data_IF_548837666381
#
_entry.id   IF_548837666381
#
_cell.length_a   1.000
_cell.length_b   1.000
_cell.length_c   1.000
_cell.angle_alpha   90.00
_cell.angle_beta   90.00
_cell.angle_gamma   90.00
#
_symmetry.space_group_name_H-M   'P 1'
#
loop_
_entity.id
_entity.type
_entity.pdbx_description
1 polymer ?
#
# COMPACT_ATOMS: atom_id res chain seq x y z
N UNK A 1 -59.24 10.81 -13.56
CA UNK A 1 -57.66 11.30 -14.11
C UNK A 1 -56.81 12.06 -13.40
N UNK A 2 -56.85 12.42 -12.03
CA UNK A 2 -55.75 13.40 -11.17
C UNK A 2 -54.64 12.24 -10.82
N UNK A 3 -55.33 10.77 -10.48
CA UNK A 3 -54.58 9.62 -9.90
C UNK A 3 -53.40 9.65 -10.78
N UNK A 4 -53.72 9.07 -12.20
CA UNK A 4 -52.84 8.65 -13.12
C UNK A 4 -51.67 9.19 -13.07
N UNK A 5 -51.84 10.09 -13.76
CA UNK A 5 -51.15 11.41 -13.89
C UNK A 5 -49.87 12.02 -12.47
N UNK A 6 -50.43 11.51 -11.42
CA UNK A 6 -49.72 11.53 -10.07
C UNK A 6 -48.44 10.55 -10.19
N UNK A 7 -48.89 8.92 -10.06
CA UNK A 7 -48.38 8.14 -10.22
C UNK A 7 -47.55 7.53 -11.26
N UNK A 8 -47.50 8.17 -12.45
CA UNK A 8 -46.69 8.72 -13.58
C UNK A 8 -45.77 9.38 -13.82
N UNK A 9 -45.76 10.62 -12.87
CA UNK A 9 -44.57 11.80 -12.54
C UNK A 9 -44.08 11.28 -11.54
N UNK A 10 -44.18 10.25 -10.56
CA UNK A 10 -43.76 9.54 -9.30
C UNK A 10 -42.50 8.25 -9.94
N UNK A 11 -42.92 7.74 -11.35
CA UNK A 11 -42.52 6.64 -11.81
C UNK A 11 -41.32 7.29 -12.79
N UNK A 12 -41.55 8.66 -13.49
CA UNK A 12 -40.64 9.32 -13.98
C UNK A 12 -39.38 9.55 -12.81
N UNK A 13 -39.78 9.93 -12.11
CA UNK A 13 -38.68 10.59 -11.16
C UNK A 13 -37.54 9.31 -10.18
N UNK A 14 -38.65 8.28 -10.33
CA UNK A 14 -37.57 7.08 -10.12
C UNK A 14 -36.67 6.33 -10.74
N UNK A 15 -37.08 6.79 -12.72
CA UNK A 15 -36.15 6.47 -12.98
C UNK A 15 -35.49 7.07 -13.78
N UNK A 16 -35.52 8.49 -12.90
CA UNK A 16 -34.47 9.44 -13.26
C UNK A 16 -33.20 9.49 -12.51
N UNK A 17 -33.11 8.56 -11.14
CA UNK A 17 -31.95 8.47 -9.83
C UNK A 17 -31.44 7.05 -10.48
N UNK A 18 -31.53 5.72 -11.53
CA UNK A 18 -31.04 4.82 -11.86
C UNK A 18 -30.11 4.49 -13.37
N UNK A 19 -29.65 5.78 -13.32
CA UNK A 19 -28.29 5.69 -14.44
C UNK A 19 -27.65 6.71 -14.00
N UNK A 20 -26.68 6.67 -13.33
CA UNK A 20 -24.92 6.81 -13.37
C UNK A 20 -24.32 5.48 -12.58
N UNK A 21 -23.72 4.82 -13.62
CA UNK A 21 -22.23 4.10 -13.54
C UNK A 21 -22.28 3.04 -11.84
N UNK A 22 -22.56 1.79 -12.25
CA UNK A 22 -22.16 0.81 -11.47
C UNK A 22 -20.45 0.87 -12.80
N UNK A 23 -19.86 1.46 -11.92
CA UNK A 23 -18.24 0.77 -12.01
C UNK A 23 -17.63 -0.07 -10.94
N UNK A 24 -17.93 -1.08 -10.94
CA UNK A 24 -17.11 -2.05 -10.71
C UNK A 24 -15.83 -1.83 -10.82
N UNK A 25 -14.74 -1.67 -10.36
CA UNK A 25 -13.38 -1.74 -10.59
C UNK A 25 -13.46 -3.41 -10.12
N UNK A 26 -14.08 -4.45 -10.96
CA UNK A 26 -13.86 -5.86 -10.67
C UNK A 26 -12.31 -6.08 -10.67
N UNK A 27 -11.54 -5.90 -9.51
CA UNK A 27 -10.23 -6.34 -9.06
C UNK A 27 -9.06 -6.13 -9.95
N UNK A 28 -8.63 -4.75 -9.63
CA UNK A 28 -7.05 -4.87 -9.76
C UNK A 28 -6.92 -5.95 -9.32
N UNK A 29 -6.58 -7.03 -9.38
CA UNK A 29 -5.49 -8.26 -9.08
C UNK A 29 -4.31 -7.44 -9.19
N UNK A 30 -3.79 -7.34 -8.07
CA UNK A 30 -2.70 -7.16 -7.68
C UNK A 30 -1.71 -7.88 -8.34
N UNK A 31 -1.24 -8.15 -9.79
CA UNK A 31 -0.21 -8.98 -10.22
C UNK A 31 1.21 -8.20 -9.57
N UNK A 32 1.56 -9.37 -8.19
CA UNK A 32 2.56 -9.41 -7.35
C UNK A 32 2.98 -10.37 -8.41
N UNK A 33 4.73 -10.03 -8.62
CA UNK A 33 5.89 -10.80 -9.81
C UNK A 33 5.62 -11.81 -9.39
N UNK A 34 5.19 -13.03 -9.33
CA UNK A 34 5.19 -14.21 -8.30
C UNK A 34 6.48 -14.71 -9.29
N UNK A 35 7.00 -14.18 -10.29
CA UNK A 35 8.39 -15.36 -11.07
C UNK A 35 9.70 -14.79 -10.00
N UNK A 36 10.11 -15.45 -8.86
CA UNK A 36 10.64 -15.74 -8.28
C UNK A 36 12.05 -16.42 -9.14
N UNK A 37 12.28 -16.44 -10.19
CA UNK A 37 13.08 -16.87 -11.50
C UNK A 37 14.19 -16.16 -11.03
N UNK A 38 15.26 -16.92 -10.04
CA UNK A 38 17.11 -16.83 -9.94
C UNK A 38 17.11 -15.56 -9.23
N UNK A 39 17.50 -15.67 -8.38
CA UNK A 39 18.65 -14.59 -7.61
C UNK A 39 19.96 -14.87 -8.60
N UNK A 40 19.94 -13.25 -9.55
CA UNK A 40 20.91 -12.86 -9.95
C UNK A 40 21.94 -12.30 -8.98
N UNK A 41 23.02 -12.78 -8.53
CA UNK A 41 24.15 -12.79 -8.56
C UNK A 41 24.95 -11.45 -8.94
N UNK A 42 24.87 -10.62 -8.16
CA UNK A 42 25.43 -9.12 -8.56
C UNK A 42 26.69 -8.74 -8.32
N UNK A 43 27.55 -10.49 -8.65
CA UNK A 43 29.08 -10.44 -8.31
C UNK A 43 29.50 -10.99 -9.84
N UNK A 44 28.99 -10.30 -10.62
CA UNK A 44 29.90 -10.00 -11.80
C UNK A 44 31.03 -9.00 -11.88
N UNK A 45 32.26 -9.26 -11.10
CA UNK A 45 33.37 -8.03 -11.76
C UNK A 45 33.17 -7.64 -13.07
N UNK A 46 32.92 -6.59 -13.13
CA UNK A 46 33.24 -5.53 -14.52
C UNK A 46 33.98 -4.83 -14.03
N UNK A 47 35.29 -5.78 -15.20
CA UNK A 47 36.34 -5.32 -15.56
C UNK A 47 35.74 -4.22 -16.47
N UNK A 48 35.54 -2.84 -15.86
CA UNK A 48 35.51 -1.60 -16.89
C UNK A 48 35.65 -0.64 -15.59
N UNK A 49 36.66 0.05 -16.41
CA UNK A 49 37.02 1.04 -15.88
C UNK A 49 35.97 2.75 -15.73
N UNK A 50 34.91 2.55 -14.75
CA UNK A 50 33.57 3.16 -15.21
C UNK A 50 34.07 3.74 -13.73
N UNK A 51 34.77 4.90 -13.78
CA UNK A 51 34.25 6.09 -12.95
C UNK A 51 32.51 6.07 -12.47
N UNK A 52 32.18 5.19 -11.16
CA UNK A 52 30.42 5.69 -10.96
C UNK A 52 31.09 7.26 -10.55
N UNK A 53 31.05 8.34 -11.51
CA UNK A 53 30.16 9.79 -11.08
C UNK A 53 28.81 9.42 -10.23
N UNK A 54 29.01 9.78 -9.26
CA UNK A 54 28.01 10.01 -8.38
C UNK A 54 26.81 11.10 -8.81
N UNK A 55 26.24 10.43 -9.78
CA UNK A 55 25.41 11.47 -11.01
C UNK A 55 24.07 11.72 -10.52
N UNK A 56 23.94 12.40 -9.45
CA UNK A 56 22.56 13.26 -9.05
C UNK A 56 22.50 14.78 -10.34
N UNK A 57 22.43 13.80 -12.11
CA UNK A 57 21.83 14.38 -12.83
C UNK A 57 20.77 15.51 -12.58
N UNK A 58 20.02 14.71 -11.97
CA UNK A 58 18.73 15.39 -11.94
C UNK A 58 18.96 16.49 -10.39
N UNK A 59 19.77 16.66 -9.96
CA UNK A 59 19.95 17.78 -9.49
C UNK A 59 19.37 17.90 -8.14
N UNK A 60 18.94 16.58 -7.19
CA UNK A 60 18.19 16.68 -6.67
C UNK A 60 18.74 16.86 -5.29
N UNK A 61 17.89 17.58 -4.15
CA UNK A 61 18.52 17.41 -2.68
C UNK A 61 18.26 16.51 -1.28
N UNK A 62 17.92 15.36 -1.91
CA UNK A 62 17.61 13.91 -1.84
C UNK A 62 19.21 13.65 -1.62
N UNK A 63 18.92 12.86 0.25
CA UNK A 63 20.43 12.07 -0.03
C UNK A 63 20.63 10.91 -0.16
N UNK A 64 19.58 10.35 -0.72
CA UNK A 64 19.66 9.45 -1.92
C UNK A 64 18.14 8.95 -2.71
N UNK A 65 18.22 8.24 -3.47
CA UNK A 65 17.34 7.95 -4.82
C UNK A 65 17.31 7.48 -5.57
N UNK A 66 16.28 6.63 -6.13
CA UNK A 66 16.55 5.29 -6.74
C UNK A 66 15.26 5.56 -8.23
N UNK A 67 15.59 5.16 -9.29
CA UNK A 67 14.18 5.21 -10.07
C UNK A 67 14.07 4.21 -11.10
N UNK A 68 13.03 2.64 -10.87
CA UNK A 68 13.42 1.35 -10.97
C UNK A 68 11.82 1.37 -12.13
N UNK A 69 12.22 0.88 -13.44
CA UNK A 69 10.91 0.24 -14.31
C UNK A 69 10.34 -0.91 -13.83
N UNK A 70 9.36 -0.85 -13.26
CA UNK A 70 8.08 -2.09 -12.83
C UNK A 70 7.97 -3.66 -13.34
N UNK A 71 8.04 -3.40 -14.43
CA UNK A 71 8.10 -4.86 -15.00
C UNK A 71 9.48 -5.46 -15.67
N UNK A 72 10.52 -5.06 -15.68
CA UNK A 72 11.88 -5.09 -16.12
C UNK A 72 13.13 -5.18 -14.50
N UNK A 73 12.52 -4.46 -13.73
CA UNK A 73 13.10 -3.88 -12.62
C UNK A 73 14.79 -3.14 -12.87
N UNK A 74 14.32 -2.98 -14.31
CA UNK A 74 15.99 -2.03 -14.49
C UNK A 74 15.95 -0.20 -14.13
N UNK A 75 17.12 -0.14 -13.22
CA UNK A 75 17.83 0.89 -13.15
C UNK A 75 17.14 2.40 -14.11
N UNK A 76 16.81 2.96 -13.52
CA UNK A 76 16.55 4.26 -14.91
C UNK A 76 17.52 5.28 -13.97
N UNK A 77 17.17 5.17 -12.75
CA UNK A 77 18.63 6.40 -12.45
C UNK A 77 18.29 5.51 -11.17
N UNK A 78 19.86 6.57 -10.84
CA UNK A 78 20.43 5.85 -9.08
C UNK A 78 20.86 7.15 -8.77
N UNK A 79 20.97 8.26 -7.43
CA UNK A 79 21.61 8.80 -6.53
C UNK A 79 21.87 8.28 -5.24
N UNK A 80 23.11 7.86 -4.48
CA UNK A 80 23.92 7.08 -3.45
C UNK A 80 22.82 5.51 -3.37
N UNK A 81 21.86 5.03 -3.90
CA UNK A 81 20.86 3.96 -3.55
C UNK A 81 21.46 2.99 -2.93
N UNK A 82 22.60 2.90 -2.78
CA UNK A 82 23.00 1.55 -1.57
C UNK A 82 23.62 2.18 -0.29
N UNK A 83 23.16 3.64 0.07
CA UNK A 83 23.60 4.53 1.25
C UNK A 83 23.05 3.94 2.21
N UNK A 84 23.32 3.79 3.28
CA UNK A 84 22.02 3.57 4.25
C UNK A 84 21.97 4.46 5.47
N UNK A 85 21.03 4.70 4.94
CA UNK A 85 20.38 5.61 5.87
C UNK A 85 19.01 5.15 6.57
N UNK A 86 18.35 6.09 7.55
CA UNK A 86 17.07 5.72 8.40
C UNK A 86 15.65 5.72 7.70
N UNK A 87 15.37 4.74 7.46
CA UNK A 87 13.97 4.66 6.58
C UNK A 87 12.47 5.41 7.20
N UNK A 88 12.87 6.08 8.44
CA UNK A 88 11.74 6.67 9.54
C UNK A 88 10.63 5.41 8.97
N UNK A 89 9.03 6.48 8.81
CA UNK A 89 8.07 5.56 8.14
C UNK A 89 7.98 4.63 6.95
N UNK A 90 8.98 4.53 6.23
CA UNK A 90 9.22 4.09 4.73
C UNK A 90 9.32 2.50 5.69
N UNK A 91 9.82 1.83 6.47
CA UNK A 91 10.12 0.82 7.33
C UNK A 91 8.10 0.39 7.29
N UNK A 92 7.72 0.79 7.09
CA UNK A 92 5.98 -0.03 7.19
C UNK A 92 5.88 -0.76 5.85
N UNK A 93 6.57 -0.33 4.80
CA UNK A 93 6.13 -1.16 3.53
C UNK A 93 6.47 -2.85 4.20
N UNK A 94 7.34 -2.96 4.52
CA UNK A 94 7.95 -4.42 5.29
C UNK A 94 6.91 -5.11 5.58
N UNK A 95 6.11 -4.10 7.00
CA UNK A 95 5.07 -4.75 7.80
C UNK A 95 4.25 -4.69 6.86
N UNK A 96 3.56 -4.28 5.87
CA UNK A 96 2.93 -4.38 5.18
C UNK A 96 3.02 -5.31 4.21
N UNK A 97 4.20 -5.93 3.56
CA UNK A 97 4.30 -7.10 2.86
C UNK A 97 4.29 -7.99 3.67
N UNK A 98 4.71 -8.15 4.61
CA UNK A 98 4.60 -9.37 5.60
C UNK A 98 3.11 -9.84 6.13
N UNK A 99 2.38 -8.54 5.69
CA UNK A 99 0.87 -8.95 6.27
C UNK A 99 0.10 -9.69 5.34
N UNK A 100 0.46 -8.92 4.10
CA UNK A 100 -0.39 -9.13 2.41
C UNK A 100 0.10 -10.74 2.52
N UNK A 101 1.51 -11.38 2.71
CA UNK A 101 1.99 -12.90 2.38
C UNK A 101 1.16 -13.41 3.34
N UNK A 102 0.66 -12.86 4.35
CA UNK A 102 -0.12 -13.84 5.51
C UNK A 102 -1.24 -13.60 4.94
N UNK A 103 -2.09 -12.50 4.10
CA UNK A 103 -3.27 -12.78 3.84
C UNK A 103 -3.59 -14.03 2.62
N UNK A 104 -2.59 -13.82 1.62
CA UNK A 104 -2.24 -14.80 0.58
C UNK A 104 -2.21 -16.21 0.67
N UNK A 105 -1.11 -16.52 1.87
CA UNK A 105 -1.16 -17.73 2.61
C UNK A 105 -2.49 -18.14 3.38
N UNK A 106 -3.38 -17.29 3.50
CA UNK A 106 -4.85 -17.70 3.94
C UNK A 106 -4.78 -17.97 5.36
N UNK A 107 -3.67 -17.55 6.28
CA UNK A 107 -3.24 -17.76 7.63
C UNK A 107 -4.07 -16.20 8.49
N UNK A 108 -4.24 -15.01 7.69
CA UNK A 108 -4.98 -13.93 7.95
C UNK A 108 -6.34 -13.68 7.01
N UNK A 109 -7.10 -13.19 7.27
CA UNK A 109 -8.53 -12.57 6.68
C UNK A 109 -8.47 -11.14 6.23
N UNK A 110 -8.64 -10.66 5.50
CA UNK A 110 -9.01 -9.24 5.65
C UNK A 110 -10.12 -8.88 6.58
N UNK A 111 -11.13 -9.48 6.98
CA UNK A 111 -12.20 -9.10 8.02
C UNK A 111 -12.17 -10.20 9.11
N UNK A 112 -10.79 -10.09 9.34
CA UNK A 112 -10.65 -10.60 11.09
C UNK A 112 -10.23 -9.64 11.94
N UNK A 113 -11.08 -9.79 12.97
CA UNK A 113 -10.52 -8.35 13.89
C UNK A 113 -9.48 -8.30 14.86
N UNK A 114 -8.61 -7.30 14.50
CA UNK A 114 -7.40 -7.04 15.78
C UNK A 114 -7.82 -5.76 16.44
N UNK A 115 -7.69 -6.86 17.68
CA UNK A 115 -8.11 -5.69 18.91
C UNK A 115 -7.05 -4.82 19.56
N UNK A 116 -6.98 -4.18 19.79
CA UNK A 116 -5.52 -3.10 20.31
C UNK A 116 -5.16 -3.36 21.24
N UNK A 117 -3.59 -3.76 21.16
CA UNK A 117 -3.08 -3.98 22.51
C UNK A 117 -2.88 -2.67 23.59
N UNK A 118 -2.46 -2.34 24.58
CA UNK A 118 -2.02 -1.86 25.97
C UNK A 118 -0.87 -1.07 25.08
N UNK A 119 -0.27 -1.70 24.07
CA UNK A 119 1.34 -1.76 23.59
C UNK A 119 1.43 -0.95 22.68
N UNK A 120 0.09 -1.24 21.03
CA UNK A 120 -0.47 -0.47 20.61
C UNK A 120 -0.53 0.99 20.34
N UNK A 121 -1.37 0.87 21.68
CA UNK A 121 -2.23 2.54 22.14
C UNK A 121 -1.18 3.02 22.78
N UNK A 122 -0.08 2.14 23.58
CA UNK A 122 1.01 3.60 23.99
C UNK A 122 2.18 4.02 22.83
N UNK A 123 1.59 3.52 22.00
CA UNK A 123 3.33 4.00 20.92
C UNK A 123 2.63 5.61 20.47
N UNK A 124 3.96 6.67 20.46
CA UNK A 124 3.69 7.68 19.91
C UNK A 124 3.69 7.92 18.26
N UNK A 125 3.68 9.23 18.19
CA UNK A 125 3.93 9.75 16.58
C UNK A 125 2.27 9.35 16.03
N UNK A 126 2.40 9.11 14.53
CA UNK A 126 1.39 9.05 13.51
C UNK A 126 -0.13 7.80 14.09
N UNK A 127 -0.77 8.18 14.08
CA UNK A 127 -2.24 7.72 15.29
C UNK A 127 -3.28 8.11 14.62
N UNK A 128 -4.08 6.68 15.02
CA UNK A 128 -5.60 6.98 14.82
C UNK A 128 -6.48 7.19 16.13
N UNK A 129 -5.52 7.04 17.30
CA UNK A 129 -5.97 7.01 18.70
C UNK A 129 -6.92 5.75 18.81
N UNK A 130 -6.78 4.56 18.65
CA UNK A 130 -7.69 3.70 18.77
C UNK A 130 -7.77 3.08 20.15
N UNK A 131 -8.72 2.74 21.23
CA UNK A 131 -9.23 2.55 22.36
C UNK A 131 -8.94 0.81 22.35
N UNK A 132 -7.96 0.38 23.50
CA UNK A 132 -7.74 -0.76 24.06
C UNK A 132 -9.44 -1.73 24.40
N UNK A 133 -10.22 -1.19 24.05
CA UNK A 133 -12.07 -1.41 24.16
C UNK A 133 -12.12 -1.51 22.88
N UNK A 134 -11.56 -1.34 21.80
CA UNK A 134 -12.01 -1.38 20.45
C UNK A 134 -11.02 -2.10 19.46
N UNK A 135 -11.94 -2.64 18.28
CA UNK A 135 -11.48 -3.57 17.64
C UNK A 135 -11.65 -2.78 15.99
N UNK A 136 -10.43 -3.44 15.29
CA UNK A 136 -10.93 -2.84 13.76
C UNK A 136 -10.66 -4.29 12.90
N UNK A 137 -10.92 -4.41 11.57
CA UNK A 137 -10.37 -5.34 10.68
C UNK A 137 -9.10 -5.09 10.38
N UNK A 138 -8.50 -6.30 10.41
CA UNK A 138 -7.35 -6.31 9.15
C UNK A 138 -7.61 -5.45 7.80
N UNK A 139 -8.56 -4.79 7.37
CA UNK A 139 -8.59 -4.15 6.22
C UNK A 139 -8.48 -2.75 6.47
N UNK A 140 -9.06 -2.00 7.67
CA UNK A 140 -9.20 -1.18 8.21
C UNK A 140 -7.86 -0.78 8.92
N UNK A 141 -7.12 -1.60 9.64
CA UNK A 141 -5.71 -1.46 10.24
C UNK A 141 -5.15 -1.56 9.37
N UNK A 142 -5.01 -1.88 7.86
CA UNK A 142 -4.10 -1.50 6.65
C UNK A 142 -4.39 -0.16 6.33
N UNK A 143 -5.49 0.03 6.21
CA UNK A 143 -5.65 1.11 5.63
C UNK A 143 -5.20 2.70 6.77
N UNK A 144 -5.28 2.68 8.14
CA UNK A 144 -4.80 2.87 9.13
C UNK A 144 -3.23 3.85 9.03
N UNK A 145 -2.68 2.24 8.07
CA UNK A 145 -1.20 2.05 8.46
C UNK A 145 -1.04 2.77 6.95
N UNK A 146 -1.58 2.37 5.84
CA UNK A 146 -1.26 3.27 4.77
C UNK A 146 -2.00 4.59 4.34
N UNK A 147 -2.80 4.98 5.02
CA UNK A 147 -3.11 6.48 4.93
C UNK A 147 -2.47 7.46 5.93
N UNK A 148 -2.41 6.82 7.18
CA UNK A 148 -2.11 7.96 8.30
C UNK A 148 -0.88 7.49 8.96
N UNK A 149 0.05 6.71 7.89
CA UNK A 149 1.42 5.76 9.18
C UNK A 149 0.99 5.21 10.28
N UNK A 150 -0.40 5.34 10.83
CA UNK A 150 -0.39 4.92 11.81
C UNK A 150 0.30 3.79 12.48
N UNK A 151 1.24 4.23 13.61
CA UNK A 151 1.78 3.52 14.26
C UNK A 151 1.33 2.29 15.30
N UNK A 152 -0.30 2.79 15.41
CA UNK A 152 -1.17 1.97 16.58
C UNK A 152 -1.51 0.49 16.02
N UNK A 153 -0.56 -0.66 15.71
CA UNK A 153 -0.55 -2.04 15.05
C UNK A 153 0.20 -3.04 15.87
N UNK A 154 -0.21 -3.98 16.43
CA UNK A 154 0.92 -5.01 17.06
C UNK A 154 0.66 -6.19 16.02
N UNK A 155 2.06 -6.62 15.62
CA UNK A 155 2.54 -8.06 15.03
C UNK A 155 2.13 -8.99 16.00
N UNK A 156 1.18 -9.60 16.43
CA UNK A 156 0.72 -10.41 16.87
C UNK A 156 1.64 -12.23 16.55
N UNK A 157 2.69 -12.47 17.47
CA UNK A 157 3.83 -13.62 16.55
C UNK A 157 3.15 -14.79 17.40
#
# INVERSE_FOLDING_TARGET
>A
MRKFVLTFIIFIFVLSFTTISLCYDTSSSYIWSSDYSATLETSSSINTSINVEDNNSLNLESGSAILIEQSTGQVLYSHNSHEKLRPASVTKIMSILLIMEQIDSGKLSYTEQIPCSENARSMGGSQIWLDTKETLTVDEMLKAICVVSANEYDVQN
#
